data_IF_052282276956
#
_entry.id   IF_052282276956
#
_cell.length_a   1.000
_cell.length_b   1.000
_cell.length_c   1.000
_cell.angle_alpha   90.00
_cell.angle_beta   90.00
_cell.angle_gamma   90.00
#
_symmetry.space_group_name_H-M   'P 1'
#
loop_
_entity.id
_entity.type
_entity.pdbx_description
1 polymer ?
#
# COMPACT_ATOMS: atom_id res chain seq x y z
N UNK A 1 -21.07 4.98 -60.92
CA UNK A 1 -22.00 4.52 -60.00
C UNK A 1 -22.38 4.91 -58.42
N UNK A 2 -21.98 6.19 -58.29
CA UNK A 2 -21.68 6.64 -56.94
C UNK A 2 -22.39 7.95 -55.90
N UNK A 3 -23.21 8.18 -57.10
CA UNK A 3 -24.09 9.54 -56.51
C UNK A 3 -25.24 9.59 -56.34
N UNK A 4 -25.49 9.06 -56.48
CA UNK A 4 -27.24 8.71 -56.02
C UNK A 4 -27.55 8.29 -54.63
N UNK A 5 -26.87 7.39 -53.91
CA UNK A 5 -26.80 7.22 -52.57
C UNK A 5 -26.30 7.95 -51.83
N UNK A 6 -25.37 8.95 -51.60
CA UNK A 6 -24.77 10.28 -50.76
C UNK A 6 -26.08 11.01 -50.60
N UNK A 7 -26.83 11.56 -52.05
CA UNK A 7 -27.20 12.31 -52.14
C UNK A 7 -28.94 12.01 -51.24
N UNK A 8 -29.16 11.06 -51.45
CA UNK A 8 -29.91 10.55 -50.93
C UNK A 8 -30.02 10.34 -49.49
N UNK A 9 -28.96 10.09 -48.62
CA UNK A 9 -28.95 10.30 -47.59
C UNK A 9 -28.81 11.47 -47.26
N UNK A 10 -27.87 12.68 -47.85
CA UNK A 10 -27.90 13.99 -47.06
C UNK A 10 -28.94 14.59 -47.33
N UNK A 11 -30.52 14.62 -48.26
CA UNK A 11 -31.46 15.39 -48.35
C UNK A 11 -32.53 14.18 -47.38
N UNK A 12 -32.21 13.23 -46.80
CA UNK A 12 -32.98 12.53 -46.01
C UNK A 12 -32.43 12.79 -44.38
N UNK A 13 -31.24 13.05 -44.12
CA UNK A 13 -30.65 13.77 -42.91
C UNK A 13 -31.00 15.35 -43.04
N UNK A 14 -31.14 15.87 -44.25
CA UNK A 14 -31.53 17.70 -43.95
C UNK A 14 -32.94 17.81 -43.91
N UNK A 15 -33.84 17.18 -44.24
CA UNK A 15 -35.33 17.05 -44.15
C UNK A 15 -35.61 16.20 -43.00
N UNK A 16 -35.17 15.20 -42.05
CA UNK A 16 -35.79 15.02 -40.98
C UNK A 16 -34.86 15.62 -39.85
N UNK A 17 -33.46 15.90 -39.73
CA UNK A 17 -33.24 16.41 -38.79
C UNK A 17 -32.84 18.40 -38.66
N UNK A 18 -32.87 18.80 -40.27
CA UNK A 18 -32.78 19.95 -40.46
C UNK A 18 -33.89 21.29 -41.15
N UNK A 19 -35.21 20.75 -40.84
CA UNK A 19 -36.33 21.55 -41.55
C UNK A 19 -37.17 22.02 -40.18
N UNK A 20 -36.82 21.72 -38.99
CA UNK A 20 -38.20 22.05 -37.47
C UNK A 20 -36.85 22.46 -36.46
N UNK A 21 -37.11 23.23 -36.64
CA UNK A 21 -36.57 24.35 -35.10
C UNK A 21 -36.77 23.77 -34.00
N UNK A 22 -37.70 23.12 -33.46
CA UNK A 22 -38.13 22.50 -32.27
C UNK A 22 -37.13 21.12 -32.09
N UNK A 23 -37.15 20.40 -33.00
CA UNK A 23 -36.88 18.95 -33.38
C UNK A 23 -35.18 18.92 -32.98
N UNK A 24 -34.85 20.16 -33.77
CA UNK A 24 -33.28 20.82 -33.46
C UNK A 24 -32.87 20.02 -32.17
N UNK A 25 -33.33 20.62 -31.22
CA UNK A 25 -32.58 20.41 -29.57
C UNK A 25 -32.86 19.08 -29.08
N UNK A 26 -33.99 18.48 -29.40
CA UNK A 26 -34.29 17.45 -28.64
C UNK A 26 -33.63 16.34 -29.30
N UNK A 27 -33.35 16.22 -30.82
CA UNK A 27 -32.86 15.30 -31.43
C UNK A 27 -30.76 15.06 -31.28
N UNK A 28 -30.25 16.39 -31.04
CA UNK A 28 -28.94 16.69 -30.94
C UNK A 28 -28.77 16.03 -29.51
N UNK A 29 -29.50 16.59 -28.47
CA UNK A 29 -29.65 16.13 -26.94
C UNK A 29 -29.41 14.67 -26.91
N UNK A 30 -30.74 13.90 -27.75
CA UNK A 30 -30.93 12.66 -27.29
C UNK A 30 -30.16 11.78 -28.03
N UNK A 31 -29.43 12.18 -29.26
CA UNK A 31 -27.94 11.70 -29.60
C UNK A 31 -26.90 11.52 -28.93
N UNK A 32 -26.93 12.66 -28.61
CA UNK A 32 -25.46 12.95 -27.33
C UNK A 32 -25.43 11.96 -26.19
N UNK A 33 -27.19 12.01 -25.59
CA UNK A 33 -27.20 10.98 -24.44
C UNK A 33 -27.21 9.34 -25.03
N UNK A 34 -27.58 9.11 -26.19
CA UNK A 34 -27.67 7.80 -26.72
C UNK A 34 -25.99 7.21 -27.23
N UNK A 35 -25.18 8.50 -27.45
CA UNK A 35 -23.50 8.22 -28.09
C UNK A 35 -23.03 8.24 -26.31
N UNK A 36 -23.10 8.95 -25.40
CA UNK A 36 -22.54 8.84 -24.15
C UNK A 36 -23.09 7.44 -23.13
N UNK A 37 -23.73 6.92 -23.28
CA UNK A 37 -24.24 5.45 -23.07
C UNK A 37 -23.09 4.58 -23.74
N UNK A 38 -23.47 4.52 -25.19
CA UNK A 38 -22.70 3.82 -25.83
C UNK A 38 -21.10 3.54 -25.51
N UNK A 39 -20.86 4.97 -26.03
CA UNK A 39 -19.47 5.24 -25.56
C UNK A 39 -18.95 4.38 -24.01
N UNK A 40 -19.49 5.06 -23.32
CA UNK A 40 -19.33 4.71 -21.86
C UNK A 40 -18.93 2.93 -21.51
N UNK A 41 -20.14 2.64 -22.29
CA UNK A 41 -20.13 1.20 -22.51
C UNK A 41 -18.98 0.08 -22.92
N UNK A 42 -18.96 0.73 -24.00
CA UNK A 42 -17.70 0.17 -25.20
C UNK A 42 -15.93 0.40 -24.56
N UNK A 43 -16.29 1.58 -24.21
CA UNK A 43 -14.93 2.36 -23.78
C UNK A 43 -14.58 1.10 -21.91
N UNK A 44 -15.43 1.04 -21.50
CA UNK A 44 -15.36 0.22 -20.35
C UNK A 44 -14.64 -1.37 -20.34
N UNK A 45 -15.70 -1.71 -21.27
CA UNK A 45 -15.61 -2.93 -22.16
C UNK A 45 -14.18 -3.25 -22.48
N UNK A 46 -13.77 -2.22 -23.42
CA UNK A 46 -12.27 -2.25 -23.82
C UNK A 46 -11.15 -2.12 -22.55
N UNK A 47 -11.44 -1.18 -21.64
CA UNK A 47 -10.85 -0.60 -20.58
C UNK A 47 -10.28 -2.29 -19.78
N UNK A 48 -11.56 -2.58 -19.59
CA UNK A 48 -11.61 -4.03 -18.74
C UNK A 48 -10.82 -5.00 -19.12
N UNK A 49 -11.08 -5.36 -20.62
CA UNK A 49 -10.40 -5.89 -21.23
C UNK A 49 -8.61 -5.94 -21.92
N UNK A 50 -8.14 -4.84 -21.68
CA UNK A 50 -7.30 -4.38 -21.63
C UNK A 50 -6.38 -4.48 -20.05
N UNK A 51 -6.81 -4.30 -19.44
CA UNK A 51 -6.55 -4.08 -17.72
C UNK A 51 -6.65 -5.74 -17.10
N UNK A 52 -7.55 -6.38 -17.54
CA UNK A 52 -7.50 -7.70 -17.15
C UNK A 52 -6.08 -8.32 -16.22
N UNK A 53 -6.55 -8.64 -15.40
CA UNK A 53 -5.61 -9.17 -14.49
C UNK A 53 -4.58 -8.48 -13.87
N UNK A 54 -4.29 -7.01 -13.78
CA UNK A 54 -3.70 -6.34 -13.34
C UNK A 54 -4.80 -5.13 -12.33
N UNK A 55 -5.83 -5.25 -12.43
CA UNK A 55 -6.78 -4.76 -11.15
C UNK A 55 -7.21 -5.40 -9.91
N UNK A 56 -6.85 -4.77 -9.17
CA UNK A 56 -6.57 -5.29 -7.74
C UNK A 56 -7.56 -5.95 -7.50
N UNK A 57 -9.11 -6.20 -7.96
CA UNK A 57 -10.38 -6.77 -7.72
C UNK A 57 -9.82 -8.36 -8.65
N UNK A 58 -9.10 -8.42 -9.38
CA UNK A 58 -8.61 -9.71 -9.88
C UNK A 58 -7.27 -10.60 -9.55
N UNK A 59 -6.26 -9.36 -9.34
CA UNK A 59 -5.71 -10.08 -8.09
C UNK A 59 -5.25 -10.26 -6.55
N UNK A 60 -6.17 -9.58 -5.85
CA UNK A 60 -6.43 -9.72 -4.71
C UNK A 60 -6.51 -11.44 -4.24
N UNK A 61 -7.28 -11.97 -4.81
CA UNK A 61 -7.19 -13.28 -4.57
C UNK A 61 -6.03 -14.11 -4.71
N UNK A 62 -5.16 -13.57 -5.16
CA UNK A 62 -3.36 -14.17 -5.12
C UNK A 62 -2.75 -14.12 -4.26
N UNK A 63 -3.17 -12.21 -3.70
CA UNK A 63 -2.22 -12.66 -2.38
C UNK A 63 -3.01 -12.53 -1.42
N UNK A 64 -4.42 -12.67 -1.36
CA UNK A 64 -5.24 -13.57 -0.14
C UNK A 64 -4.51 -14.99 0.15
N UNK A 65 -4.33 -15.70 -0.83
CA UNK A 65 -3.52 -17.13 -0.64
C UNK A 65 -2.49 -16.94 -0.39
N UNK A 66 -1.72 -16.24 -0.64
CA UNK A 66 -0.55 -16.06 -0.31
C UNK A 66 0.00 -15.77 0.51
N UNK A 67 -0.83 -14.93 1.26
CA UNK A 67 -1.03 -14.82 2.50
C UNK A 67 -1.34 -15.74 3.77
N UNK A 68 -0.74 -17.07 3.64
CA UNK A 68 -0.33 -17.88 4.90
C UNK A 68 0.68 -17.16 5.80
N UNK A 69 -0.45 -16.27 6.72
CA UNK A 69 0.41 -15.18 7.58
C UNK A 69 2.06 -16.11 7.97
N UNK A 70 2.57 -15.52 7.04
CA UNK A 70 3.99 -16.92 8.15
C UNK A 70 5.75 -16.70 7.53
N UNK A 71 5.08 -16.24 5.95
CA UNK A 71 6.78 -15.78 5.66
C UNK A 71 6.29 -14.26 4.47
N UNK A 72 6.83 -13.14 4.90
CA UNK A 72 6.87 -12.05 3.91
C UNK A 72 7.91 -12.37 2.93
N UNK A 73 8.60 -12.26 1.90
CA UNK A 73 9.68 -12.75 1.20
C UNK A 73 10.29 -11.27 1.24
N UNK A 74 11.52 -12.34 1.27
CA UNK A 74 12.60 -11.19 2.01
C UNK A 74 12.76 -9.82 1.00
N UNK A 75 12.28 -9.59 -0.07
CA UNK A 75 11.97 -8.49 -0.61
C UNK A 75 10.86 -7.44 -0.38
N UNK A 76 9.91 -8.33 -0.07
CA UNK A 76 9.10 -7.37 1.30
C UNK A 76 9.03 -6.86 2.03
N UNK A 77 9.60 -7.60 3.44
CA UNK A 77 10.02 -7.25 4.11
C UNK A 77 11.12 -5.64 4.26
N UNK A 78 12.01 -6.17 3.35
CA UNK A 78 12.44 -4.74 2.46
C UNK A 78 11.72 -3.69 2.54
N UNK A 79 10.88 -3.73 1.85
CA UNK A 79 10.30 -2.48 1.00
C UNK A 79 9.30 -2.21 2.42
N UNK A 80 8.83 -3.07 3.14
CA UNK A 80 8.07 -2.72 4.47
C UNK A 80 9.05 -1.93 5.25
N UNK A 81 10.26 -2.31 5.51
CA UNK A 81 11.13 -1.44 6.50
C UNK A 81 11.82 0.02 6.23
N UNK A 82 11.36 -0.45 4.45
CA UNK A 82 12.10 1.04 3.78
C UNK A 82 10.90 2.03 3.87
N UNK A 83 9.71 1.48 3.96
CA UNK A 83 8.89 2.45 3.74
C UNK A 83 8.03 2.71 5.00
N UNK A 84 8.68 2.14 6.23
CA UNK A 84 8.07 2.59 7.59
C UNK A 84 9.45 3.34 7.86
N UNK A 85 10.16 3.04 7.80
CA UNK A 85 11.55 4.02 8.31
C UNK A 85 11.41 5.41 7.61
N UNK A 86 10.61 5.83 6.59
CA UNK A 86 10.19 6.82 6.20
C UNK A 86 8.74 7.80 6.84
N UNK A 87 7.79 6.36 6.95
CA UNK A 87 6.91 7.07 7.99
C UNK A 87 7.12 7.94 9.46
N UNK A 88 8.43 6.62 9.69
CA UNK A 88 8.89 6.86 11.14
C UNK A 88 9.69 8.51 11.42
N UNK A 89 10.60 8.58 10.13
CA UNK A 89 11.19 9.75 10.34
C UNK A 89 9.73 11.29 9.86
N UNK A 90 9.13 11.04 8.97
CA UNK A 90 7.62 11.96 8.94
C UNK A 90 7.29 12.40 10.22
N UNK A 91 6.43 11.05 10.97
CA UNK A 91 5.60 11.22 12.08
C UNK A 91 6.66 11.92 13.43
N UNK A 92 8.47 11.63 13.37
CA UNK A 92 9.01 12.99 14.18
C UNK A 92 8.99 14.40 13.55
N UNK A 93 8.39 14.36 12.54
CA UNK A 93 8.60 15.50 12.49
C UNK A 93 7.41 16.27 12.47
N UNK A 94 6.18 15.84 12.04
CA UNK A 94 4.66 16.46 12.31
C UNK A 94 4.55 16.08 13.53
N UNK A 95 5.16 15.61 14.42
CA UNK A 95 5.02 15.58 16.03
C UNK A 95 4.31 17.22 16.52
N UNK A 96 2.75 17.25 17.04
CA UNK A 96 2.57 18.58 17.81
C UNK A 96 3.69 18.80 18.87
N UNK A 97 3.93 17.60 19.46
CA UNK A 97 4.59 17.66 20.99
C UNK A 97 5.37 18.64 21.38
N UNK A 98 5.51 19.54 22.01
CA UNK A 98 5.76 21.33 22.13
C UNK A 98 7.53 20.99 22.00
N UNK A 99 8.36 21.75 21.72
CA UNK A 99 9.52 21.82 21.11
C UNK A 99 10.45 22.51 22.07
N UNK A 100 9.50 22.96 23.58
CA UNK A 100 9.88 23.77 24.41
C UNK A 100 9.63 22.69 25.76
N UNK A 101 8.74 21.83 26.26
CA UNK A 101 8.96 20.55 27.35
C UNK A 101 10.33 19.67 27.13
N UNK A 102 11.36 19.80 27.34
CA UNK A 102 12.40 18.97 27.45
C UNK A 102 12.17 17.93 27.81
N UNK A 103 10.87 17.37 28.26
CA UNK A 103 10.80 16.05 28.44
C UNK A 103 10.59 15.12 27.84
N UNK A 104 10.03 15.11 26.45
CA UNK A 104 9.76 14.05 25.67
C UNK A 104 10.24 14.11 24.64
N UNK A 105 11.69 13.46 24.41
CA UNK A 105 12.29 13.21 23.58
C UNK A 105 11.05 12.71 21.81
N UNK A 106 11.07 13.63 20.76
CA UNK A 106 10.26 13.58 19.57
C UNK A 106 10.91 12.15 19.26
N UNK A 107 10.56 10.79 19.78
CA UNK A 107 11.01 9.37 19.00
C UNK A 107 9.53 9.25 17.99
N UNK A 108 10.11 9.12 17.00
CA UNK A 108 8.78 8.84 16.06
C UNK A 108 7.70 7.84 15.86
N UNK A 109 7.63 6.82 15.12
CA UNK A 109 6.51 5.73 15.61
C UNK A 109 6.89 4.82 16.60
N UNK A 110 6.58 4.35 17.47
CA UNK A 110 6.13 3.61 18.66
C UNK A 110 5.13 2.46 18.91
N UNK A 111 4.28 2.75 17.86
CA UNK A 111 3.27 1.96 17.90
C UNK A 111 1.84 2.43 16.83
N UNK A 112 1.74 1.49 16.23
CA UNK A 112 0.83 1.22 14.81
C UNK A 112 -0.33 0.25 15.46
N UNK A 113 -1.29 0.83 15.52
CA UNK A 113 -2.59 -0.20 15.77
C UNK A 113 -3.83 -0.10 14.01
N UNK A 114 -4.08 -1.60 14.11
CA UNK A 114 -4.67 -1.37 12.90
C UNK A 114 -5.83 -2.55 13.88
N UNK A 115 -6.84 -3.13 13.03
CA UNK A 115 -7.79 -3.82 13.40
C UNK A 115 -7.99 -5.45 13.90
N UNK A 116 -6.32 -5.58 13.55
CA UNK A 116 -6.66 -7.51 13.52
C UNK A 116 -5.00 -7.78 14.03
N UNK A 117 -3.95 -6.18 14.09
CA UNK A 117 -2.82 -6.83 14.29
C UNK A 117 -2.39 -4.83 15.11
N UNK A 118 -1.23 -5.35 15.94
CA UNK A 118 -0.87 -4.01 16.16
C UNK A 118 1.29 -4.24 16.06
N UNK A 119 1.83 -3.36 15.56
CA UNK A 119 2.81 -3.29 15.35
C UNK A 119 3.57 -2.48 16.47
N UNK A 120 4.44 -2.55 16.97
CA UNK A 120 5.41 -2.34 18.37
C UNK A 120 6.77 -1.73 17.58
N UNK A 121 7.54 -0.67 17.62
CA UNK A 121 8.66 -0.08 16.81
C UNK A 121 9.99 0.10 18.17
N UNK A 122 10.97 -0.06 18.37
CA UNK A 122 11.27 0.29 19.28
C UNK A 122 12.80 0.93 18.45
N UNK A 123 13.21 2.01 18.71
CA UNK A 123 14.32 2.58 18.22
C UNK A 123 15.28 2.74 19.23
N UNK A 124 16.72 2.58 19.16
CA UNK A 124 17.51 2.44 19.61
C UNK A 124 18.36 4.13 19.54
N UNK A 125 18.85 4.62 20.61
CA UNK A 125 20.17 5.72 20.95
C UNK A 125 20.94 5.48 19.33
N UNK A 126 21.54 4.23 19.17
CA UNK A 126 22.37 4.54 17.17
C UNK A 126 21.60 4.28 16.55
N UNK A 127 20.06 4.43 16.29
CA UNK A 127 19.58 4.76 15.21
C UNK A 127 18.59 3.26 14.46
N UNK A 128 19.18 2.25 15.29
CA UNK A 128 18.30 0.63 14.68
C UNK A 128 17.24 0.74 15.20
N UNK A 129 16.57 -0.07 14.68
CA UNK A 129 14.66 -0.22 15.03
C UNK A 129 14.47 -1.50 14.78
N UNK A 130 14.12 -1.58 15.91
CA UNK A 130 13.45 -3.23 16.14
C UNK A 130 11.96 -3.31 15.93
N UNK A 131 11.34 -3.66 14.90
CA UNK A 131 9.83 -3.88 15.04
C UNK A 131 8.88 -5.09 15.33
N UNK A 132 8.45 -5.63 15.84
CA UNK A 132 7.44 -7.01 16.16
C UNK A 132 6.27 -6.47 15.79
N UNK A 133 5.18 -7.43 14.94
CA UNK A 133 4.19 -7.49 15.10
C UNK A 133 3.28 -8.67 16.12
N UNK A 134 1.79 -8.27 16.75
CA UNK A 134 1.47 -9.22 17.50
C UNK A 134 -0.18 -8.69 17.58
N UNK A 135 -1.02 -9.72 18.23
CA UNK A 135 -2.32 -9.31 18.45
C UNK A 135 -2.77 -8.20 19.04
N UNK A 136 -3.60 -7.75 19.19
CA UNK A 136 -4.29 -6.12 20.10
C UNK A 136 -3.95 -6.89 21.55
N UNK A 137 -4.26 -7.92 21.84
CA UNK A 137 -4.40 -8.00 23.04
C UNK A 137 -3.01 -8.41 24.13
N UNK A 138 -1.78 -8.43 23.38
CA UNK A 138 -0.70 -8.33 24.01
C UNK A 138 0.24 -6.91 23.96
N UNK A 139 0.37 -6.36 25.44
CA UNK A 139 0.94 -5.28 25.84
C UNK A 139 2.26 -5.08 26.22
N UNK A 140 2.72 -6.60 26.67
CA UNK A 140 4.23 -6.89 26.92
C UNK A 140 5.58 -6.60 26.18
N UNK A 141 5.20 -6.35 24.71
CA UNK A 141 5.97 -6.09 23.67
C UNK A 141 7.20 -5.64 23.41
N UNK A 142 6.86 -4.25 24.52
CA UNK A 142 7.93 -3.50 24.45
C UNK A 142 9.23 -3.87 25.40
N UNK A 143 8.88 -4.93 26.26
CA UNK A 143 10.03 -5.02 27.22
C UNK A 143 11.17 -5.77 26.31
N UNK A 144 10.28 -6.94 25.19
CA UNK A 144 10.96 -7.41 24.27
C UNK A 144 11.34 -7.43 23.92
N UNK A 145 11.25 -6.35 23.15
CA UNK A 145 12.14 -5.02 22.02
C UNK A 145 13.38 -5.13 22.84
N UNK A 146 13.25 -4.32 24.18
CA UNK A 146 14.66 -3.98 24.48
C UNK A 146 15.54 -4.94 25.26
N UNK A 147 15.00 -6.42 25.27
CA UNK A 147 15.78 -7.25 25.82
C UNK A 147 16.14 -8.01 24.15
N UNK A 148 15.17 -7.90 22.77
CA UNK A 148 16.27 -7.63 21.73
C UNK A 148 17.26 -7.22 21.64
N UNK A 149 17.06 -5.24 21.59
CA UNK A 149 18.38 -4.92 21.69
C UNK A 149 19.71 -5.41 22.31
N UNK A 150 19.22 -6.10 23.76
CA UNK A 150 20.78 -6.37 24.39
C UNK A 150 21.04 -7.78 23.76
N UNK A 151 20.21 -8.75 22.69
CA UNK A 151 20.62 -9.66 22.53
C UNK A 151 21.36 -9.56 21.07
N UNK A 152 20.81 -8.24 20.40
CA UNK A 152 21.80 -7.79 19.35
C UNK A 152 23.04 -7.45 19.51
N UNK A 153 23.32 -6.65 20.81
CA UNK A 153 24.32 -6.24 21.11
C UNK A 153 25.56 -7.32 21.72
N UNK A 154 25.07 -8.57 21.90
CA UNK A 154 25.87 -9.77 22.42
C UNK A 154 26.13 -10.59 21.05
N UNK A 155 25.34 -10.53 20.13
CA UNK A 155 25.53 -11.77 19.04
C UNK A 155 26.41 -10.68 17.94
N UNK A 156 25.71 -9.41 17.29
CA UNK A 156 25.72 -8.77 16.44
C UNK A 156 27.07 -8.26 16.81
N UNK A 157 27.08 -6.98 17.42
CA UNK A 157 28.01 -6.24 18.03
C UNK A 157 29.85 -7.05 18.38
N UNK A 158 29.50 -7.92 19.43
CA UNK A 158 30.48 -8.95 19.87
C UNK A 158 31.50 -9.23 18.97
N UNK A 159 30.53 -9.67 17.32
CA UNK A 159 31.16 -10.17 16.31
C UNK A 159 32.41 -8.95 15.69
N UNK A 160 33.83 -9.37 15.67
CA UNK A 160 34.71 -8.28 14.81
C UNK A 160 34.42 -8.62 13.71
N UNK A 161 33.78 -9.67 13.10
CA UNK A 161 33.75 -9.87 11.21
C UNK A 161 32.34 -9.47 10.74
N UNK A 162 31.57 -8.85 11.61
CA UNK A 162 30.25 -8.07 11.55
C UNK A 162 29.93 -7.08 11.25
N UNK A 163 29.23 -6.50 9.60
CA UNK A 163 29.12 -4.91 8.68
C UNK A 163 27.91 -5.26 9.45
N UNK A 164 27.33 -4.14 9.94
CA UNK A 164 26.11 -3.27 10.27
C UNK A 164 24.90 -3.41 8.76
N UNK A 165 25.52 -3.41 7.95
CA UNK A 165 24.63 -3.14 6.53
C UNK A 165 24.42 -4.89 6.52
N UNK A 166 25.06 -5.83 6.86
CA UNK A 166 24.52 -7.21 6.56
C UNK A 166 23.83 -8.11 7.57
N UNK A 167 22.78 -8.71 7.09
CA UNK A 167 21.86 -9.56 7.84
C UNK A 167 22.95 -10.76 8.51
N UNK A 168 22.04 -10.22 9.60
CA UNK A 168 22.48 -11.24 11.01
C UNK A 168 22.51 -12.55 10.75
N UNK A 169 23.50 -13.44 10.70
CA UNK A 169 24.17 -15.02 10.37
C UNK A 169 23.85 -15.64 11.67
N UNK A 170 23.88 -14.96 12.76
CA UNK A 170 24.57 -15.85 13.74
C UNK A 170 23.44 -16.65 14.39
N UNK A 171 23.68 -18.55 14.12
CA UNK A 171 22.93 -19.15 14.87
C UNK A 171 22.38 -19.22 16.51
N UNK A 172 23.72 -18.64 17.25
CA UNK A 172 22.97 -18.18 18.69
C UNK A 172 22.34 -17.30 18.79
N UNK A 173 22.07 -16.08 17.78
CA UNK A 173 21.61 -15.04 18.05
C UNK A 173 19.85 -15.60 17.77
N UNK A 174 19.92 -16.34 16.50
CA UNK A 174 18.51 -17.10 16.52
C UNK A 174 17.92 -17.90 17.43
N UNK A 175 18.74 -18.78 18.16
CA UNK A 175 18.18 -19.44 19.10
C UNK A 175 17.55 -18.65 20.10
N UNK A 176 18.48 -17.72 20.69
CA UNK A 176 17.91 -16.92 21.69
C UNK A 176 17.00 -16.00 21.51
N UNK A 177 16.94 -15.43 20.66
CA UNK A 177 15.75 -14.95 20.05
C UNK A 177 14.24 -15.93 19.79
N UNK A 178 14.25 -17.06 19.23
CA UNK A 178 13.55 -18.00 19.69
C UNK A 178 12.78 -18.44 20.77
N UNK A 179 13.83 -18.55 21.91
CA UNK A 179 13.52 -18.61 23.08
C UNK A 179 12.83 -17.58 24.17
N UNK A 180 13.32 -16.01 23.65
CA UNK A 180 12.53 -15.09 24.18
C UNK A 180 11.40 -15.11 23.76
N UNK A 181 11.17 -14.94 22.45
CA UNK A 181 9.59 -14.79 21.48
C UNK A 181 8.99 -15.89 22.59
N UNK A 182 9.17 -17.45 22.72
CA UNK A 182 8.64 -18.13 23.23
C UNK A 182 8.23 -17.86 24.98
N UNK A 183 8.50 -16.86 25.36
CA UNK A 183 8.40 -16.17 26.81
C UNK A 183 6.74 -15.12 26.89
N UNK A 184 6.70 -14.89 25.87
CA UNK A 184 5.84 -13.85 25.40
C UNK A 184 4.55 -14.50 25.23
#
# INVERSE_FOLDING_TARGET
>A
MVGGFTKSISSFTYRTFFKKESTYFTTVVASGVAFSIAFNTMFEKYWDNKTAGTKWIDIKDRYAKDSKLGQLSSNEALTLAGTFHGIHVLASRISPATKGSQSVKDSGIQTIDTKNFRIHCYQTPTGIKFMAATDLLETKLSDVLVKMYGLYSDYALKNPFYNLEMPIRSEMFDSRLVQLVKTV
#
